data_IF_792135147383
#
_entry.id   IF_792135147383
#
_cell.length_a   1.000
_cell.length_b   1.000
_cell.length_c   1.000
_cell.angle_alpha   90.00
_cell.angle_beta   90.00
_cell.angle_gamma   90.00
#
_symmetry.space_group_name_H-M   'P 1'
#
loop_
_entity.id
_entity.type
_entity.pdbx_description
1 polymer ?
#
# COMPACT_ATOMS: atom_id res chain seq x y z
N UNK A 1 -24.86 5.22 4.22
CA UNK A 1 -24.91 3.97 5.04
C UNK A 1 -24.43 3.91 6.59
N UNK A 2 -24.54 3.17 7.40
CA UNK A 2 -24.47 3.25 8.99
C UNK A 2 -23.05 2.08 9.19
N UNK A 3 -23.01 1.01 8.24
CA UNK A 3 -21.82 0.03 7.98
C UNK A 3 -21.38 -0.29 7.06
N UNK A 4 -20.22 -0.90 6.62
CA UNK A 4 -19.80 -1.62 5.24
C UNK A 4 -18.79 -2.22 5.82
N UNK A 5 -18.04 -3.28 4.92
CA UNK A 5 -17.44 -4.29 4.76
C UNK A 5 -16.28 -4.30 3.79
N UNK A 6 -15.48 -4.33 3.70
CA UNK A 6 -14.42 -4.07 2.64
C UNK A 6 -13.41 -5.43 2.79
N UNK A 7 -13.03 -6.23 1.70
CA UNK A 7 -12.22 -6.98 1.49
C UNK A 7 -11.02 -6.43 0.34
N UNK A 8 -10.00 -6.22 1.10
CA UNK A 8 -8.74 -5.71 0.25
C UNK A 8 -7.46 -5.76 0.56
N UNK A 9 -7.34 -6.68 -0.77
CA UNK A 9 -5.68 -7.71 -0.68
C UNK A 9 -6.00 -9.04 0.63
N UNK A 10 -7.45 -9.48 0.89
CA UNK A 10 -7.81 -10.47 1.60
C UNK A 10 -7.79 -9.83 3.36
N UNK A 11 -7.71 -8.66 3.29
CA UNK A 11 -7.96 -7.62 4.77
C UNK A 11 -9.11 -7.73 4.52
N UNK A 12 -9.76 -8.14 5.61
CA UNK A 12 -11.45 -7.97 6.03
C UNK A 12 -11.41 -6.79 7.18
N UNK A 13 -12.00 -5.48 6.59
CA UNK A 13 -12.04 -3.96 6.86
C UNK A 13 -13.35 -3.84 7.31
N UNK A 14 -13.85 -4.05 8.53
CA UNK A 14 -15.07 -3.24 9.19
C UNK A 14 -15.11 -1.95 9.17
N UNK A 15 -16.48 -1.91 8.64
CA UNK A 15 -16.48 -0.09 9.30
C UNK A 15 -17.62 0.62 9.14
N UNK A 16 -17.84 0.81 10.63
CA UNK A 16 -19.42 1.43 11.04
C UNK A 16 -19.01 2.67 11.58
N UNK A 17 -20.26 3.57 11.66
CA UNK A 17 -20.49 4.57 12.06
C UNK A 17 -21.26 4.62 13.63
N UNK A 18 -20.18 5.14 14.85
CA UNK A 18 -20.81 5.12 15.60
C UNK A 18 -22.23 6.06 15.84
N UNK A 19 -22.50 5.58 17.44
CA UNK A 19 -24.14 5.90 17.46
C UNK A 19 -24.37 7.66 17.94
N UNK A 20 -24.84 8.43 16.73
CA UNK A 20 -25.10 9.41 16.31
C UNK A 20 -23.69 10.52 15.52
N UNK A 21 -23.07 9.36 14.95
CA UNK A 21 -22.16 9.61 13.95
C UNK A 21 -22.08 9.95 12.46
N UNK A 22 -21.43 9.70 11.58
CA UNK A 22 -21.77 10.61 10.31
C UNK A 22 -22.56 8.99 9.10
N UNK A 23 -23.37 9.73 7.94
CA UNK A 23 -23.82 8.40 7.36
C UNK A 23 -22.01 8.41 6.46
N UNK A 24 -21.89 7.16 6.52
CA UNK A 24 -20.82 6.43 5.68
C UNK A 24 -21.07 6.04 3.99
N UNK A 25 -20.06 6.95 3.07
CA UNK A 25 -20.00 7.19 1.48
C UNK A 25 -18.70 6.71 1.02
N UNK A 26 -18.59 4.72 0.89
CA UNK A 26 -17.73 4.60 0.38
C UNK A 26 -16.74 5.64 -0.89
N UNK A 27 -16.03 6.04 -0.89
CA UNK A 27 -15.50 5.91 -2.54
C UNK A 27 -15.31 5.36 -3.59
N UNK A 28 -15.87 5.61 -4.70
CA UNK A 28 -16.41 4.78 -5.94
C UNK A 28 -15.21 3.66 -6.00
N UNK A 29 -13.65 4.05 -5.68
CA UNK A 29 -12.71 2.88 -5.97
C UNK A 29 -12.47 1.61 -4.69
N UNK A 30 -13.84 2.10 -3.74
CA UNK A 30 -14.06 0.95 -2.73
C UNK A 30 -14.72 0.03 -2.96
N UNK A 31 -15.89 0.46 -4.27
CA UNK A 31 -17.04 -0.37 -4.48
C UNK A 31 -16.92 -1.73 -4.66
N UNK A 32 -15.85 -2.16 -5.94
CA UNK A 32 -15.63 -3.13 -5.81
C UNK A 32 -14.97 -4.81 -4.76
N UNK A 33 -14.58 -3.70 -3.52
CA UNK A 33 -13.81 -3.99 -2.28
C UNK A 33 -14.86 -4.60 -1.59
N UNK A 34 -16.49 -3.89 -1.87
CA UNK A 34 -17.82 -4.29 -0.51
C UNK A 34 -17.82 -5.79 -0.73
N UNK A 35 -18.28 -6.35 0.68
CA UNK A 35 -18.45 -7.61 0.32
C UNK A 35 -19.21 -7.65 1.84
N UNK A 36 -20.24 -9.01 2.06
CA UNK A 36 -20.93 -9.20 2.71
C UNK A 36 -20.44 -9.90 4.35
N UNK A 37 -19.15 -10.57 4.03
CA UNK A 37 -18.82 -11.28 5.32
C UNK A 37 -19.01 -10.49 6.51
N UNK A 38 -19.34 -11.04 7.83
CA UNK A 38 -19.76 -10.91 8.98
C UNK A 38 -17.97 -10.46 9.89
N UNK A 39 -17.53 -11.38 9.74
CA UNK A 39 -15.59 -11.65 10.44
C UNK A 39 -14.70 -10.36 10.04
N UNK A 40 -14.00 -10.02 10.52
CA UNK A 40 -13.34 -8.75 10.44
C UNK A 40 -12.07 -8.55 10.95
N UNK A 41 -10.42 -8.88 10.11
CA UNK A 41 -9.40 -8.43 10.56
C UNK A 41 -9.34 -7.04 11.44
N UNK A 42 -9.74 -6.11 10.89
CA UNK A 42 -10.26 -4.99 11.82
C UNK A 42 -11.69 -4.09 11.70
N UNK A 43 -12.11 -3.93 13.16
CA UNK A 43 -13.06 -3.02 12.97
C UNK A 43 -12.97 -1.15 12.96
N UNK A 44 -13.48 -0.59 12.36
CA UNK A 44 -13.23 1.09 12.17
C UNK A 44 -13.95 1.83 12.84
N UNK A 45 -14.21 2.54 13.70
CA UNK A 45 -15.70 2.89 14.58
C UNK A 45 -15.35 4.55 13.85
N UNK A 46 -15.79 5.54 13.26
CA UNK A 46 -16.39 6.48 12.51
C UNK A 46 -17.06 7.44 13.90
N UNK A 47 -16.57 8.11 14.10
CA UNK A 47 -16.74 8.94 14.73
C UNK A 47 -17.35 10.78 14.37
N UNK A 48 -18.71 10.94 13.87
CA UNK A 48 -18.44 12.93 14.07
C UNK A 48 -17.90 13.58 14.96
N UNK A 49 -16.93 14.92 14.58
CA UNK A 49 -16.32 15.95 15.47
C UNK A 49 -14.79 15.76 15.49
N UNK A 50 -14.76 16.74 16.88
CA UNK A 50 -12.80 16.59 17.19
C UNK A 50 -12.87 15.80 18.11
N UNK A 51 -11.87 15.06 17.78
CA UNK A 51 -11.12 14.27 19.04
C UNK A 51 -9.95 15.26 19.54
N UNK A 52 -9.12 15.25 20.27
CA UNK A 52 -7.87 16.04 21.11
C UNK A 52 -7.26 15.27 21.54
N UNK A 53 -5.95 14.95 20.47
CA UNK A 53 -4.78 13.98 21.27
C UNK A 53 -4.20 14.51 22.43
N UNK A 54 -4.53 13.46 23.25
CA UNK A 54 -3.54 13.74 24.92
C UNK A 54 -2.48 14.60 24.63
N UNK A 55 -2.07 15.77 25.57
CA UNK A 55 -1.43 16.98 25.16
C UNK A 55 -0.26 16.10 25.58
N UNK A 56 0.34 15.36 26.59
CA UNK A 56 1.26 15.21 26.58
C UNK A 56 2.04 13.34 25.52
N UNK A 57 0.98 13.50 24.79
CA UNK A 57 1.79 12.60 23.43
C UNK A 57 2.32 12.79 22.92
N UNK A 58 3.47 12.15 22.49
CA UNK A 58 4.61 12.58 21.92
C UNK A 58 4.68 12.62 20.22
N UNK A 59 4.92 13.29 19.47
CA UNK A 59 5.05 13.30 18.24
C UNK A 59 6.04 12.76 17.35
N UNK A 60 5.86 11.38 17.14
CA UNK A 60 6.93 10.57 16.55
C UNK A 60 7.54 10.30 15.19
N UNK A 61 6.49 11.03 14.02
CA UNK A 61 6.36 10.63 12.76
C UNK A 61 5.62 12.45 12.56
N UNK A 62 6.18 12.76 11.12
CA UNK A 62 5.69 13.84 10.62
C UNK A 62 6.11 13.37 8.79
N UNK A 63 5.05 14.15 8.17
CA UNK A 63 5.05 13.51 6.66
C UNK A 63 4.68 15.35 6.06
N UNK A 64 5.28 15.54 5.24
CA UNK A 64 5.22 16.05 4.22
C UNK A 64 3.94 15.98 2.98
N UNK A 65 3.11 17.23 2.74
CA UNK A 65 2.38 17.38 1.30
C UNK A 65 3.34 17.10 0.46
N UNK A 66 3.51 16.17 -0.50
CA UNK A 66 4.14 16.52 -2.01
C UNK A 66 3.59 15.92 -2.80
N UNK A 67 3.10 17.09 -4.22
CA UNK A 67 2.85 16.92 -5.67
C UNK A 67 3.61 16.68 -6.52
N UNK A 68 3.42 15.55 -7.47
CA UNK A 68 4.50 15.66 -8.51
C UNK A 68 4.00 16.33 -9.76
N UNK A 69 4.25 17.69 -10.01
CA UNK A 69 3.87 18.49 -10.93
C UNK A 69 5.64 18.37 -12.15
N UNK A 70 4.83 18.10 -13.44
CA UNK A 70 5.68 17.48 -14.69
C UNK A 70 6.81 17.09 -14.47
N UNK A 71 6.76 16.09 -13.38
CA UNK A 71 7.96 15.06 -12.98
C UNK A 71 8.77 15.71 -12.12
N UNK A 72 8.88 17.00 -11.17
CA UNK A 72 9.19 17.33 -10.49
C UNK A 72 8.54 17.45 -8.76
N UNK A 73 8.68 17.10 -8.15
CA UNK A 73 8.78 16.64 -6.52
C UNK A 73 8.16 18.21 -6.14
N UNK A 74 7.01 18.97 -5.58
CA UNK A 74 6.72 20.24 -5.18
C UNK A 74 6.08 20.04 -4.20
N UNK A 75 7.04 20.53 -2.66
CA UNK A 75 6.42 20.49 -1.50
C UNK A 75 5.18 21.63 -1.39
N UNK A 76 3.84 20.99 -0.88
CA UNK A 76 2.60 21.74 -0.95
C UNK A 76 2.45 22.00 0.66
N UNK A 77 2.96 21.42 1.16
CA UNK A 77 2.64 21.96 2.72
C UNK A 77 3.48 20.86 3.89
N UNK A 78 3.89 21.37 5.00
CA UNK A 78 4.79 20.67 5.90
C UNK A 78 4.30 19.88 6.88
N UNK A 79 2.73 19.94 6.93
CA UNK A 79 1.76 18.94 7.64
C UNK A 79 0.64 18.51 6.51
N UNK A 80 1.12 17.15 6.69
CA UNK A 80 0.07 16.21 5.59
C UNK A 80 -0.56 15.41 6.26
N UNK A 81 0.42 14.70 7.10
CA UNK A 81 -0.15 13.91 8.57
C UNK A 81 0.98 13.72 9.32
N UNK A 82 0.66 13.22 10.52
CA UNK A 82 1.56 12.73 11.58
C UNK A 82 1.40 11.76 12.63
N UNK A 83 2.46 11.14 13.58
CA UNK A 83 1.93 10.01 14.05
C UNK A 83 1.83 10.61 15.12
N UNK A 84 1.25 10.30 16.38
CA UNK A 84 1.54 10.81 17.93
C UNK A 84 1.43 9.73 18.74
N UNK A 85 2.33 9.01 19.82
CA UNK A 85 2.11 7.99 20.67
C UNK A 85 1.65 8.21 22.00
N UNK A 86 0.85 7.76 22.63
CA UNK A 86 1.00 7.92 24.13
C UNK A 86 -0.09 6.38 24.63
N UNK A 87 1.11 6.04 25.44
CA UNK A 87 1.24 5.03 26.04
C UNK A 87 1.25 3.50 25.14
N UNK A 88 0.06 3.19 25.26
CA UNK A 88 0.11 1.64 23.48
C UNK A 88 -0.59 2.29 22.51
N UNK A 89 -1.46 3.36 22.68
CA UNK A 89 -2.22 4.09 21.69
C UNK A 89 -1.20 4.80 20.67
N UNK A 90 -1.67 4.67 19.08
CA UNK A 90 -0.73 5.22 18.30
C UNK A 90 -1.91 6.18 17.78
N UNK A 91 -2.27 7.83 17.21
CA UNK A 91 -2.65 8.02 16.68
C UNK A 91 -1.94 9.00 15.41
N UNK A 92 -2.62 8.86 14.43
CA UNK A 92 -2.67 9.30 13.18
C UNK A 92 -3.47 10.42 13.13
N UNK A 93 -2.75 11.65 12.79
CA UNK A 93 -3.65 13.14 12.85
C UNK A 93 -3.47 13.27 10.95
N UNK A 94 -4.37 13.47 10.14
CA UNK A 94 -4.46 13.66 8.80
C UNK A 94 -4.98 14.94 8.50
N UNK A 95 -4.98 15.45 7.22
CA UNK A 95 -5.73 16.87 6.62
C UNK A 95 -5.49 15.79 4.88
N UNK A 96 -7.28 16.52 4.88
CA UNK A 96 -7.76 15.69 3.59
C UNK A 96 -7.04 16.92 2.25
N UNK A 97 -6.37 16.73 1.76
CA UNK A 97 -5.74 17.88 0.56
C UNK A 97 -6.30 17.94 -0.72
N UNK A 98 -7.43 16.71 -0.92
CA UNK A 98 -8.43 16.83 -2.00
C UNK A 98 -9.67 17.59 -1.51
N UNK A 99 -9.91 17.17 -0.23
CA UNK A 99 -11.16 17.69 0.03
C UNK A 99 -11.30 19.09 -0.44
N UNK A 100 -12.63 19.82 -1.04
CA UNK A 100 -13.27 20.93 -1.20
C UNK A 100 -13.25 21.85 0.48
N UNK A 101 -13.37 20.88 1.33
CA UNK A 101 -13.56 21.70 2.36
C UNK A 101 -11.71 20.72 3.30
N UNK A 102 -11.52 21.60 4.73
CA UNK A 102 -10.56 21.70 5.13
C UNK A 102 -10.88 20.51 6.19
N UNK A 103 -11.24 19.11 5.79
CA UNK A 103 -11.39 18.00 6.78
C UNK A 103 -9.99 17.60 7.38
N UNK A 104 -10.25 17.17 8.45
CA UNK A 104 -9.02 16.12 9.54
C UNK A 104 -9.41 15.41 9.64
N UNK A 105 -8.84 14.40 10.11
CA UNK A 105 -8.91 13.11 10.98
C UNK A 105 -8.06 13.10 11.98
N UNK A 106 -8.56 12.20 12.76
CA UNK A 106 -7.52 11.38 14.15
C UNK A 106 -8.19 9.90 13.73
N UNK A 107 -7.15 9.65 13.48
CA UNK A 107 -7.39 7.62 13.86
C UNK A 107 -6.45 7.05 14.97
N UNK A 108 -7.05 6.85 15.82
CA UNK A 108 -6.75 6.02 17.55
C UNK A 108 -6.36 4.61 16.47
N UNK A 109 -5.22 3.89 16.71
CA UNK A 109 -5.13 2.75 16.70
C UNK A 109 -3.92 1.79 17.32
N UNK A 110 -4.29 0.48 17.50
CA UNK A 110 -3.11 0.20 18.32
C UNK A 110 -2.71 -1.29 17.09
N UNK A 111 -1.39 -1.69 16.98
CA UNK A 111 -0.94 -2.52 16.73
C UNK A 111 -1.18 -4.37 17.14
N UNK A 112 -1.91 -4.00 18.52
CA UNK A 112 -2.19 -5.45 19.24
C UNK A 112 -3.89 -5.20 19.27
N UNK A 113 -4.81 -4.25 18.46
CA UNK A 113 -6.01 -4.57 18.60
C UNK A 113 -6.36 -4.17 17.12
N UNK A 114 -7.52 -5.10 17.16
CA UNK A 114 -8.13 -4.96 15.60
C UNK A 114 -9.64 -4.29 16.18
N UNK A 115 -9.58 -3.43 16.91
CA UNK A 115 -10.55 -2.31 17.19
C UNK A 115 -9.38 -1.04 17.28
N UNK A 116 -10.51 -0.24 16.16
CA UNK A 116 -9.69 1.39 15.58
C UNK A 116 -10.25 2.23 15.67
N UNK A 117 -10.18 3.37 16.19
CA UNK A 117 -11.65 4.55 16.69
C UNK A 117 -11.06 5.80 15.27
N UNK A 118 -11.97 6.42 14.51
CA UNK A 118 -11.91 7.10 13.61
C UNK A 118 -12.95 8.96 13.41
N UNK A 119 -12.11 9.72 14.11
CA UNK A 119 -12.80 10.65 14.46
C UNK A 119 -12.32 11.75 13.07
N UNK A 120 -13.69 12.25 12.15
CA UNK A 120 -13.62 13.22 11.37
C UNK A 120 -14.16 14.43 11.55
N UNK A 121 -13.58 15.67 11.70
CA UNK A 121 -13.87 17.10 11.82
C UNK A 121 -13.95 17.76 10.40
N UNK A 122 -15.46 18.57 9.91
CA UNK A 122 -15.34 19.46 9.29
C UNK A 122 -16.06 18.32 8.02
N UNK A 123 -16.66 17.41 8.01
CA UNK A 123 -17.22 16.03 7.36
C UNK A 123 -18.25 16.11 6.46
N UNK A 124 -19.29 16.81 7.78
CA UNK A 124 -20.70 17.16 7.32
C UNK A 124 -21.68 16.12 7.36
N UNK A 125 -22.70 15.63 7.07
CA UNK A 125 -23.56 14.32 7.48
C UNK A 125 -23.19 13.28 6.66
N UNK A 126 -22.50 13.75 5.52
CA UNK A 126 -21.81 12.12 4.84
C UNK A 126 -20.43 12.15 4.53
N UNK A 127 -19.65 11.43 5.06
CA UNK A 127 -18.29 11.24 5.11
C UNK A 127 -18.06 9.95 4.39
N UNK A 128 -16.72 9.96 3.77
CA UNK A 128 -15.58 8.76 2.85
C UNK A 128 -14.71 8.66 4.11
N UNK A 129 -14.88 7.40 4.65
CA UNK A 129 -13.64 7.21 6.25
C UNK A 129 -12.45 6.85 5.46
N UNK A 130 -12.44 6.67 4.69
CA UNK A 130 -11.06 6.09 3.99
C UNK A 130 -10.33 6.84 2.64
N UNK A 131 -10.90 8.31 3.03
CA UNK A 131 -10.46 9.78 2.14
C UNK A 131 -8.65 9.39 2.02
N UNK A 132 -8.06 9.76 1.38
CA UNK A 132 -6.50 9.78 0.71
C UNK A 132 -6.04 10.72 2.13
N UNK A 133 -5.09 10.74 3.27
CA UNK A 133 -4.21 9.37 3.08
C UNK A 133 -4.51 7.94 3.84
N UNK A 134 -5.80 8.02 4.68
CA UNK A 134 -5.85 7.38 5.48
C UNK A 134 -6.13 6.32 4.93
N UNK A 135 -6.81 5.62 3.56
CA UNK A 135 -6.51 4.58 2.60
C UNK A 135 -5.40 3.71 2.80
N UNK A 136 -4.19 4.60 2.10
CA UNK A 136 -3.12 4.06 2.39
C UNK A 136 -2.15 3.56 3.76
N UNK A 137 -2.79 4.45 4.68
CA UNK A 137 -2.47 4.56 5.74
C UNK A 137 -2.77 3.29 6.71
N UNK A 138 -4.23 3.37 6.56
CA UNK A 138 -4.94 1.75 7.27
C UNK A 138 -4.16 0.59 6.12
N UNK A 139 -4.16 0.55 5.20
CA UNK A 139 -3.62 -0.81 4.58
C UNK A 139 -1.85 -0.91 4.95
N UNK A 140 -1.52 0.29 4.95
CA UNK A 140 0.10 -0.07 5.20
C UNK A 140 0.22 -0.84 7.01
N UNK A 141 -0.83 -0.37 7.91
CA UNK A 141 -0.35 -1.32 9.18
C UNK A 141 -1.32 -1.82 9.07
N UNK A 142 -1.89 -2.72 8.26
CA UNK A 142 -2.65 -3.72 7.98
C UNK A 142 -1.62 -4.70 7.92
N UNK A 143 -1.00 -4.13 7.17
CA UNK A 143 0.65 -5.18 6.31
C UNK A 143 1.42 -5.59 7.68
N UNK A 144 1.74 -4.55 8.30
CA UNK A 144 2.95 -4.24 9.56
C UNK A 144 2.27 -5.92 10.47
N UNK A 145 0.43 -5.42 10.58
CA UNK A 145 -0.04 -6.35 11.79
C UNK A 145 0.15 -7.84 11.50
N UNK A 146 0.08 -8.15 10.08
CA UNK A 146 0.18 -9.79 9.48
C UNK A 146 1.63 -10.17 9.08
N UNK A 147 2.46 -9.51 8.62
CA UNK A 147 3.57 -9.50 9.11
C UNK A 147 3.80 -9.57 7.36
N UNK A 148 2.49 -8.93 6.29
CA UNK A 148 3.20 -8.93 5.07
C UNK A 148 4.04 -7.36 4.37
N UNK A 149 3.68 -7.26 2.95
CA UNK A 149 4.84 -6.27 2.58
C UNK A 149 4.17 -5.49 1.36
N UNK A 150 4.42 -4.02 1.94
CA UNK A 150 3.68 -3.53 1.34
C UNK A 150 4.74 -2.83 0.54
N UNK A 151 5.15 -2.67 -0.90
CA UNK A 151 6.12 -2.32 -1.76
C UNK A 151 5.49 -1.25 -3.01
N UNK A 152 6.28 -0.18 -3.52
CA UNK A 152 6.32 0.33 -4.54
C UNK A 152 6.76 -0.26 -6.26
N UNK A 153 5.74 -0.58 -6.71
CA UNK A 153 6.10 -1.52 -7.58
C UNK A 153 4.77 -2.02 -8.77
N UNK A 154 5.34 -2.53 -10.01
CA UNK A 154 4.60 -2.73 -11.14
C UNK A 154 4.38 -4.34 -11.20
N UNK A 155 3.47 -5.18 -10.80
CA UNK A 155 2.99 -6.54 -10.81
C UNK A 155 1.89 -6.58 -12.20
N UNK A 156 2.67 -8.20 -12.51
CA UNK A 156 1.76 -8.19 -14.29
C UNK A 156 1.52 -9.77 -14.06
N UNK A 157 0.76 -10.39 -14.26
CA UNK A 157 0.21 -11.86 -14.59
C UNK A 157 0.16 -12.14 -15.81
N UNK A 158 1.78 -12.96 -16.61
CA UNK A 158 1.21 -13.60 -17.88
C UNK A 158 1.62 -15.29 -18.00
N UNK A 159 0.42 -15.74 -18.10
CA UNK A 159 0.70 -17.11 -18.22
C UNK A 159 0.59 -17.39 -16.76
N UNK A 160 -0.28 -17.21 -15.64
CA UNK A 160 -0.33 -17.68 -14.37
C UNK A 160 0.76 -17.04 -13.59
N UNK A 161 1.99 -16.74 -14.66
CA UNK A 161 3.01 -16.73 -13.70
C UNK A 161 3.45 -15.04 -13.16
N UNK A 162 3.49 -15.31 -12.16
CA UNK A 162 3.37 -13.51 -11.66
C UNK A 162 4.79 -12.81 -11.79
N UNK A 163 5.13 -11.58 -12.49
CA UNK A 163 6.28 -11.03 -12.36
C UNK A 163 5.98 -9.64 -11.73
N UNK A 164 7.26 -8.85 -10.45
CA UNK A 164 6.85 -8.13 -10.02
C UNK A 164 8.29 -7.82 -10.27
N UNK A 165 7.80 -5.75 -10.80
CA UNK A 165 8.91 -5.27 -11.05
C UNK A 165 9.06 -3.88 -10.30
N UNK A 166 10.56 -3.47 -10.00
CA UNK A 166 10.21 -2.43 -8.48
C UNK A 166 11.73 -2.04 -8.72
N UNK A 167 11.66 -0.61 -8.37
CA UNK A 167 12.73 0.49 -8.50
C UNK A 167 12.32 1.48 -8.26
N UNK A 168 13.40 2.43 -8.12
CA UNK A 168 13.17 3.93 -7.49
C UNK A 168 12.19 4.76 -8.75
N UNK A 169 11.69 5.47 -8.07
CA UNK A 169 11.14 6.43 -8.98
C UNK A 169 11.96 7.16 -10.36
N UNK A 170 11.08 6.92 -11.96
CA UNK A 170 11.61 7.12 -13.03
C UNK A 170 12.64 5.80 -13.27
N UNK A 171 12.68 4.74 -12.88
CA UNK A 171 13.37 3.59 -13.49
C UNK A 171 12.27 2.69 -14.24
N UNK A 172 11.23 3.20 -14.73
CA UNK A 172 10.50 2.45 -15.92
C UNK A 172 9.36 1.43 -14.83
N UNK A 173 8.76 1.65 -14.02
CA UNK A 173 7.81 0.89 -13.67
C UNK A 173 6.38 0.77 -14.36
N UNK A 174 6.53 2.31 -14.47
CA UNK A 174 5.02 2.06 -15.12
C UNK A 174 5.45 1.88 -16.83
N UNK A 175 6.24 2.09 -17.71
CA UNK A 175 6.72 1.55 -18.64
C UNK A 175 6.76 -0.08 -19.06
N UNK A 176 6.92 -0.28 -18.21
CA UNK A 176 7.16 -1.95 -18.27
C UNK A 176 6.14 -2.46 -18.02
N UNK A 177 4.75 -2.05 -16.91
CA UNK A 177 3.49 -2.13 -16.80
C UNK A 177 2.89 -2.57 -18.54
N UNK A 178 3.29 -1.15 -19.31
CA UNK A 178 2.95 -0.86 -20.44
C UNK A 178 3.24 -1.66 -21.43
N UNK A 179 4.62 -2.08 -21.26
CA UNK A 179 5.28 -3.31 -22.41
C UNK A 179 4.56 -4.45 -22.55
N UNK A 180 4.09 -4.59 -21.05
CA UNK A 180 3.53 -6.32 -20.89
C UNK A 180 1.76 -6.48 -21.14
N UNK A 181 0.94 -5.06 -20.92
CA UNK A 181 -0.31 -4.77 -21.61
C UNK A 181 -0.19 -4.79 -22.30
N UNK A 182 0.55 -4.22 -23.32
CA UNK A 182 0.69 -4.03 -25.20
C UNK A 182 1.03 -5.37 -25.93
N UNK A 183 1.46 -6.66 -24.98
CA UNK A 183 2.13 -8.19 -25.36
C UNK A 183 0.89 -8.92 -24.81
N UNK A 184 -0.95 -8.36 -24.29
CA UNK A 184 -1.50 -8.90 -23.80
C UNK A 184 -1.42 -10.12 -22.17
N UNK A 185 -0.47 -9.36 -21.75
CA UNK A 185 -0.46 -9.93 -20.33
C UNK A 185 -1.16 -8.71 -19.41
N UNK A 186 -1.64 -9.36 -18.17
CA UNK A 186 -2.73 -8.55 -17.09
C UNK A 186 -2.31 -7.99 -16.24
N UNK A 187 -2.50 -6.18 -16.21
CA UNK A 187 -1.20 -5.65 -15.36
C UNK A 187 -2.05 -5.65 -14.50
N UNK A 188 -1.74 -6.15 -12.96
CA UNK A 188 -2.21 -6.48 -11.46
C UNK A 188 -2.28 -4.84 -10.64
N UNK A 189 -1.32 -3.91 -10.95
CA UNK A 189 -1.16 -2.31 -10.79
C UNK A 189 0.23 -2.30 -10.90
N UNK A 190 0.30 -1.23 -11.12
CA UNK A 190 1.19 0.11 -11.17
C UNK A 190 2.01 0.66 -10.27
N UNK A 191 1.53 0.93 -9.32
CA UNK A 191 1.95 1.80 -8.23
C UNK A 191 2.48 1.03 -6.81
N UNK A 192 1.12 0.92 -5.84
CA UNK A 192 1.59 -0.06 -4.92
C UNK A 192 0.65 -1.36 -4.92
N UNK A 193 1.43 -2.43 -4.14
CA UNK A 193 1.58 -4.10 -4.12
C UNK A 193 1.51 -4.55 -2.73
N UNK A 194 0.53 -5.32 -2.75
CA UNK A 194 0.71 -5.84 -1.47
C UNK A 194 1.21 -7.33 -1.67
N UNK A 195 2.16 -7.73 -0.78
CA UNK A 195 2.75 -9.07 -0.86
C UNK A 195 2.43 -9.86 0.59
N UNK A 196 1.72 -11.05 -0.06
CA UNK A 196 1.31 -11.84 1.35
C UNK A 196 2.05 -13.10 0.94
N UNK A 197 2.16 -14.21 2.54
CA UNK A 197 2.17 -14.77 2.20
C UNK A 197 1.28 -16.14 2.15
N UNK A 198 1.34 -17.31 1.46
CA UNK A 198 0.07 -18.15 1.17
C UNK A 198 0.83 -19.20 2.06
N UNK A 199 -0.06 -19.87 3.05
CA UNK A 199 -0.36 -20.94 4.08
C UNK A 199 0.68 -22.35 3.32
N UNK A 200 0.81 -22.13 2.42
CA UNK A 200 1.52 -22.93 1.46
C UNK A 200 3.11 -23.00 1.07
N UNK A 201 3.50 -21.65 1.60
CA UNK A 201 4.80 -21.52 1.69
C UNK A 201 5.25 -20.21 -0.10
N UNK A 202 4.25 -20.14 -0.71
CA UNK A 202 4.23 -19.30 -1.54
C UNK A 202 4.09 -17.89 -1.30
N UNK A 203 3.61 -16.95 -2.54
CA UNK A 203 3.58 -15.86 -2.12
C UNK A 203 2.73 -15.25 -3.32
N UNK A 204 1.51 -14.04 -2.77
CA UNK A 204 1.04 -13.65 -3.68
C UNK A 204 0.65 -11.97 -4.23
N UNK A 205 0.90 -11.71 -4.96
CA UNK A 205 1.05 -10.02 -5.12
C UNK A 205 -0.59 -9.66 -5.08
N UNK A 206 -1.02 -8.62 -4.73
CA UNK A 206 -2.51 -7.51 -4.38
C UNK A 206 -2.61 -6.68 -5.16
N UNK A 207 -3.66 -6.00 -5.99
CA UNK A 207 -3.25 -4.37 -6.25
C UNK A 207 -4.15 -4.03 -4.70
N UNK A 208 -3.87 -2.54 -5.14
CA UNK A 208 -4.43 -1.63 -3.81
C UNK A 208 -5.37 -0.34 -4.82
N UNK A 209 -6.66 -0.40 -3.97
CA UNK A 209 -7.46 0.23 -4.67
C UNK A 209 -7.33 2.05 -4.82
N UNK A 210 -6.52 2.23 -5.59
CA UNK A 210 -5.91 3.65 -6.02
C UNK A 210 -6.53 4.20 -6.90
N UNK A 211 -7.40 3.74 -7.97
CA UNK A 211 -7.69 4.35 -8.78
C UNK A 211 -9.33 4.12 -8.95
N UNK A 212 -9.75 5.00 -9.57
CA UNK A 212 -11.70 4.61 -9.59
C UNK A 212 -11.95 3.62 -10.62
N UNK A 213 -13.02 2.78 -9.96
CA UNK A 213 -13.40 1.38 -9.89
C UNK A 213 -12.14 0.54 -10.13
N UNK A 214 -10.94 0.19 -9.67
CA UNK A 214 -10.62 -0.39 -9.01
C UNK A 214 -11.10 -1.95 -9.09
N UNK A 215 -10.80 -3.43 -9.55
CA UNK A 215 -11.34 -4.45 -9.39
C UNK A 215 -9.82 -4.69 -8.65
N UNK A 216 -10.68 -5.83 -7.38
CA UNK A 216 -9.30 -6.52 -6.89
C UNK A 216 -8.86 -7.80 -8.26
N UNK A 217 -7.46 -7.78 -8.03
CA UNK A 217 -7.19 -8.33 -8.84
C UNK A 217 -5.65 -9.15 -7.89
N UNK A 218 -5.27 -10.25 -8.08
CA UNK A 218 -4.20 -10.83 -7.30
C UNK A 218 -3.81 -11.41 -8.90
N UNK A 219 -2.08 -12.53 -8.04
CA UNK A 219 -1.65 -13.32 -9.02
C UNK A 219 -0.17 -14.12 -8.33
N UNK A 220 0.06 -14.80 -8.27
CA UNK A 220 1.30 -16.14 -7.78
C UNK A 220 2.64 -15.16 -7.81
N UNK A 221 3.41 -14.61 -6.75
CA UNK A 221 4.74 -13.93 -7.10
C UNK A 221 5.59 -15.30 -7.70
N UNK A 222 6.26 -14.77 -8.55
CA UNK A 222 6.99 -15.93 -9.47
C UNK A 222 8.54 -15.36 -9.38
N UNK A 223 8.86 -14.41 -9.43
CA UNK A 223 9.80 -13.63 -9.90
C UNK A 223 10.15 -12.47 -8.90
N UNK A 224 11.17 -11.33 -9.02
CA UNK A 224 11.46 -10.02 -8.57
C UNK A 224 12.38 -9.70 -9.83
N UNK A 225 11.77 -8.32 -10.56
CA UNK A 225 12.88 -7.96 -11.40
C UNK A 225 13.05 -6.25 -10.69
N UNK A 226 14.59 -6.02 -10.35
CA UNK A 226 15.09 -5.00 -9.50
C UNK A 226 15.46 -4.16 -10.90
N UNK A 227 14.56 -3.06 -11.42
CA UNK A 227 14.50 -2.53 -12.52
C UNK A 227 15.33 -1.62 -12.64
N UNK A 228 16.01 -1.12 -13.66
CA UNK A 228 17.40 -0.03 -13.82
C UNK A 228 17.00 0.14 -15.74
N UNK A 229 17.53 1.61 -15.96
CA UNK A 229 17.79 1.87 -17.59
C UNK A 229 19.27 1.38 -17.52
N UNK A 230 19.29 0.67 -18.80
CA UNK A 230 19.97 -0.28 -19.64
C UNK A 230 20.70 -0.35 -21.27
N UNK A 231 21.68 0.20 -21.66
CA UNK A 231 22.24 0.16 -23.07
C UNK A 231 21.68 -0.96 -23.93
N UNK A 232 21.17 -2.12 -23.06
CA UNK A 232 20.73 -3.77 -23.50
C UNK A 232 20.15 -4.17 -22.22
N UNK A 233 19.42 -5.12 -22.71
CA UNK A 233 18.54 -5.85 -21.82
C UNK A 233 19.50 -7.07 -21.50
N UNK A 234 19.50 -7.22 -19.60
CA UNK A 234 20.34 -7.92 -19.33
C UNK A 234 19.74 -8.72 -17.80
N UNK A 235 19.53 -9.81 -17.36
CA UNK A 235 18.91 -10.74 -16.39
C UNK A 235 20.32 -10.77 -15.87
N UNK A 236 20.72 -10.01 -14.33
CA UNK A 236 21.60 -10.44 -13.75
C UNK A 236 21.51 -11.28 -12.11
N UNK A 237 21.32 -12.44 -11.99
CA UNK A 237 20.43 -12.94 -10.46
C UNK A 237 21.01 -12.39 -9.14
N UNK A 238 20.13 -12.04 -8.38
CA UNK A 238 20.59 -11.47 -7.48
C UNK A 238 19.57 -12.00 -6.07
N UNK A 239 20.81 -12.29 -4.92
CA UNK A 239 20.68 -13.14 -3.68
C UNK A 239 21.31 -12.92 -2.64
N UNK A 240 20.37 -13.86 -1.68
CA UNK A 240 21.41 -13.03 -0.55
C UNK A 240 20.70 -11.87 0.48
N UNK A 241 21.53 -11.06 1.41
CA UNK A 241 22.04 -10.02 1.57
C UNK A 241 21.53 -9.00 0.44
N UNK A 242 21.86 -8.54 -0.88
CA UNK A 242 21.89 -8.22 -1.59
C UNK A 242 20.32 -7.51 -2.29
N UNK A 243 19.70 -9.03 -2.37
CA UNK A 243 18.00 -9.05 -2.65
C UNK A 243 17.53 -8.19 -1.42
N UNK A 244 17.65 -8.39 -0.24
CA UNK A 244 16.88 -7.88 1.14
C UNK A 244 17.17 -6.40 0.75
N UNK A 245 18.29 -5.86 0.48
CA UNK A 245 18.72 -4.83 0.44
C UNK A 245 18.06 -3.87 -0.61
N UNK A 246 18.03 -4.55 -1.67
CA UNK A 246 17.85 -3.83 -2.69
C UNK A 246 15.69 -3.94 -2.67
N UNK A 247 15.14 -5.23 -2.46
CA UNK A 247 13.65 -5.22 -2.14
C UNK A 247 13.22 -4.34 -0.71
N UNK A 248 13.87 -4.13 -0.16
CA UNK A 248 14.06 -3.07 1.39
C UNK A 248 13.53 -1.53 1.05
N UNK A 249 14.76 -1.55 0.00
CA UNK A 249 15.12 0.31 -0.52
C UNK A 249 13.46 0.46 -1.29
N UNK A 250 12.58 -0.38 -1.92
CA UNK A 250 11.17 -0.16 -2.35
C UNK A 250 10.53 -0.41 -1.58
N UNK A 251 10.28 -0.81 -0.55
CA UNK A 251 8.93 -1.19 0.54
C UNK A 251 8.67 0.08 0.96
N UNK A 252 7.29 0.40 0.80
CA UNK A 252 6.88 1.48 1.59
C UNK A 252 6.79 1.28 3.08
N UNK A 253 7.82 2.62 3.53
CA UNK A 253 7.93 2.45 5.22
C UNK A 253 7.68 3.61 5.86
N UNK A 254 7.51 3.56 6.74
CA UNK A 254 7.13 4.86 7.83
C UNK A 254 8.39 4.37 9.04
N UNK A 255 9.77 5.02 9.11
CA UNK A 255 10.49 4.62 9.81
C UNK A 255 10.82 5.82 11.52
N UNK A 256 9.67 5.47 11.96
CA UNK A 256 9.22 6.17 13.02
C UNK A 256 9.29 5.07 14.57
N UNK A 257 9.65 3.19 13.80
CA UNK A 257 9.04 2.43 14.78
C UNK A 257 10.44 1.38 14.08
N UNK A 258 11.37 1.13 15.20
CA UNK A 258 12.22 -0.01 14.76
C UNK A 258 12.11 -1.32 14.74
N UNK A 259 11.11 -1.56 15.63
CA UNK A 259 10.25 -3.01 15.88
C UNK A 259 9.37 -3.23 14.10
N UNK A 260 8.44 -2.19 13.40
CA UNK A 260 8.43 -2.17 12.69
C UNK A 260 8.72 -2.47 11.18
N UNK A 261 9.97 -1.41 11.25
CA UNK A 261 11.37 -1.79 10.62
C UNK A 261 12.07 -3.15 10.54
N UNK A 262 12.13 -3.83 11.63
CA UNK A 262 12.96 -5.07 11.77
C UNK A 262 11.90 -6.50 11.48
N UNK A 263 10.44 -6.11 11.54
CA UNK A 263 9.34 -6.82 11.16
C UNK A 263 9.46 -7.04 9.45
N UNK A 264 9.47 -5.68 9.14
CA UNK A 264 9.47 -5.91 7.32
C UNK A 264 10.77 -6.56 6.86
N UNK A 265 11.55 -6.56 7.72
CA UNK A 265 12.89 -6.93 7.02
C UNK A 265 13.30 -8.20 7.34
N UNK A 266 12.64 -8.89 8.40
CA UNK A 266 12.09 -10.62 8.73
C UNK A 266 11.44 -10.71 7.42
N UNK A 267 10.32 -10.26 7.27
CA UNK A 267 9.89 -10.72 6.32
C UNK A 267 9.94 -10.66 4.75
N UNK A 268 10.72 -10.07 4.47
CA UNK A 268 11.30 -9.46 3.57
C UNK A 268 12.64 -10.48 3.13
N UNK A 269 13.40 -10.82 4.72
CA UNK A 269 14.12 -12.13 4.51
C UNK A 269 13.90 -13.01 4.41
N UNK A 270 12.93 -13.76 4.60
CA UNK A 270 11.85 -14.88 4.71
C UNK A 270 11.68 -15.03 3.00
N UNK A 271 11.02 -13.92 2.03
CA UNK A 271 10.92 -14.10 1.14
C UNK A 271 11.60 -14.14 -0.36
N UNK A 272 12.87 -13.51 0.10
CA UNK A 272 13.66 -13.11 -1.15
C UNK A 272 14.92 -14.48 -1.00
N UNK A 273 14.50 -15.66 -0.27
CA UNK A 273 15.20 -17.10 -0.63
C UNK A 273 14.26 -18.15 -1.38
N UNK A 274 12.66 -17.64 -1.27
CA UNK A 274 12.22 -18.20 -2.21
C UNK A 274 11.73 -18.06 -3.52
N UNK A 275 11.65 -16.55 -3.28
CA UNK A 275 11.19 -16.25 -4.55
C UNK A 275 12.71 -15.49 -5.78
N UNK A 276 13.03 -16.13 -6.99
CA UNK A 276 14.22 -16.06 -7.63
C UNK A 276 13.96 -13.98 -8.02
N UNK A 277 15.00 -13.68 -7.89
CA UNK A 277 15.19 -12.28 -7.93
C UNK A 277 16.28 -11.93 -8.93
N UNK A 278 16.12 -10.95 -9.90
CA UNK A 278 16.91 -10.23 -10.96
C UNK A 278 16.80 -9.26 -10.81
N UNK A 279 18.07 -8.23 -11.02
CA UNK A 279 18.53 -7.52 -11.41
C UNK A 279 18.20 -6.99 -12.84
N UNK A 280 17.29 -6.13 -13.26
CA UNK A 280 17.15 -6.21 -14.82
C UNK A 280 17.75 -5.01 -15.28
N UNK A 281 18.38 -4.94 -16.01
CA UNK A 281 19.20 -3.83 -17.26
C UNK A 281 17.69 -4.05 -18.06
N UNK A 282 17.59 -2.87 -19.08
CA UNK A 282 16.49 -2.95 -19.77
C UNK A 282 16.45 -1.58 -20.83
N UNK A 283 16.52 -1.91 -21.63
CA UNK A 283 15.56 -0.76 -22.73
C UNK A 283 13.75 -1.00 -22.91
N UNK A 284 13.70 0.03 -22.83
CA UNK A 284 11.99 0.29 -23.29
C UNK A 284 11.41 -0.06 -24.60
N UNK A 285 11.62 -1.82 -24.93
CA UNK A 285 10.93 -2.10 -25.90
C UNK A 285 10.91 -3.19 -25.87
N UNK A 286 9.70 -4.30 -26.60
CA UNK A 286 9.44 -5.34 -26.44
C UNK A 286 10.57 -6.56 -26.53
N UNK A 287 11.87 -6.07 -26.69
CA UNK A 287 12.91 -7.57 -26.52
C UNK A 287 13.08 -7.80 -24.92
N UNK A 288 12.67 -6.93 -23.76
CA UNK A 288 12.73 -7.22 -22.43
C UNK A 288 12.04 -8.59 -22.11
N UNK A 289 10.27 -8.27 -22.46
CA UNK A 289 9.69 -9.46 -22.40
C UNK A 289 9.95 -11.00 -22.96
N UNK A 290 10.95 -10.92 -24.29
CA UNK A 290 11.22 -12.23 -24.84
C UNK A 290 12.38 -12.53 -23.98
N UNK A 291 13.26 -12.03 -23.49
CA UNK A 291 14.72 -11.83 -22.42
C UNK A 291 14.00 -12.74 -21.45
N UNK A 292 13.17 -12.17 -20.59
CA UNK A 292 12.30 -12.55 -19.70
C UNK A 292 12.10 -13.85 -19.24
N UNK A 293 10.90 -14.07 -20.86
CA UNK A 293 10.14 -15.78 -21.06
C UNK A 293 11.44 -16.20 -21.58
N UNK A 294 12.11 -16.21 -22.45
CA UNK A 294 13.45 -17.31 -22.67
C UNK A 294 14.01 -17.85 -21.12
N UNK A 295 13.50 -16.83 -19.94
CA UNK A 295 14.65 -17.47 -18.76
C UNK A 295 13.32 -17.83 -18.00
N UNK A 296 12.54 -18.67 -17.87
CA UNK A 296 11.32 -18.96 -17.32
C UNK A 296 11.85 -20.79 -17.02
#
# INVERSE_FOLDING_TARGET
MRSFNLNIAGYKIRIESSEGGPELVPAERFLRNICNESDHDVLIRVHAGKFTIPGNAEKVFNAPYIEEINGIQVKKSDRFWSIHKYQNDLFIKTLFPLSLKSKKAILKYSLNSSEWDLWIEGGGAEVDPLEYPLDGLILYYLTVIHGDIMIHASGINSAGNGYLFSGVSGKGKTTMAKLWDNSGARVIHDDRLIIRHTGSGGYVMHNTPVYRNDVPLQSPLSKIFLIEHGKKNELIPVNGSGCVSMVMANCIQHNWNTEIIAGLLGSVSIMCPVIPAFRLLFKPDKSVIDLILKNE
#
